data_IF_199512743586
#
_entry.id   IF_199512743586
#
_cell.length_a   1.000
_cell.length_b   1.000
_cell.length_c   1.000
_cell.angle_alpha   90.00
_cell.angle_beta   90.00
_cell.angle_gamma   90.00
#
_symmetry.space_group_name_H-M   'P 1'
#
loop_
_entity.id
_entity.type
_entity.pdbx_description
1 polymer ?
#
# COMPACT_ATOMS: atom_id res chain seq x y z
N UNK A 1 -17.29 6.95 -27.47
CA UNK A 1 -16.66 7.62 -25.93
C UNK A 1 -16.40 9.02 -26.94
N UNK A 2 -17.21 10.23 -26.04
CA UNK A 2 -16.43 11.73 -26.62
C UNK A 2 -15.64 11.73 -25.70
N UNK A 3 -14.75 12.02 -26.57
CA UNK A 3 -12.94 12.77 -26.05
C UNK A 3 -13.48 13.87 -25.14
N UNK A 4 -12.93 14.46 -23.86
CA UNK A 4 -12.84 15.45 -23.53
C UNK A 4 -12.23 16.53 -24.34
N UNK A 5 -12.89 17.34 -24.22
CA UNK A 5 -11.74 18.68 -25.07
C UNK A 5 -10.45 19.35 -24.20
N UNK A 6 -9.44 19.09 -25.12
CA UNK A 6 -8.20 19.73 -24.30
C UNK A 6 -8.26 21.30 -24.32
N UNK A 7 -8.02 21.34 -22.82
CA UNK A 7 -8.52 23.35 -22.54
C UNK A 7 -6.63 23.93 -22.96
N UNK A 8 -7.07 24.53 -23.75
CA UNK A 8 -5.80 25.42 -24.13
C UNK A 8 -5.65 26.89 -23.24
N UNK A 9 -4.51 27.06 -22.73
CA UNK A 9 -4.11 28.69 -22.36
C UNK A 9 -3.78 29.11 -23.92
N UNK A 10 -4.22 29.90 -24.38
CA UNK A 10 -3.51 30.53 -25.20
C UNK A 10 -2.95 32.05 -25.33
N UNK A 11 -1.61 32.04 -25.83
CA UNK A 11 -1.06 33.73 -24.94
C UNK A 11 -0.46 33.97 -26.99
N UNK A 12 -1.45 34.83 -27.14
CA UNK A 12 -0.95 35.31 -28.87
C UNK A 12 -1.96 36.61 -28.95
N UNK A 13 -1.25 38.21 -29.15
CA UNK A 13 -1.64 39.13 -29.48
C UNK A 13 -2.31 39.34 -30.88
N UNK A 14 -1.93 38.47 -31.83
CA UNK A 14 -3.05 38.24 -33.04
C UNK A 14 -4.17 37.15 -33.38
N UNK A 15 -5.01 37.95 -33.36
CA UNK A 15 -6.45 36.83 -33.03
C UNK A 15 -5.94 35.86 -33.96
N UNK A 16 -5.69 36.08 -35.33
CA UNK A 16 -5.74 35.41 -36.57
C UNK A 16 -4.65 34.21 -36.77
N UNK A 17 -3.59 34.62 -35.95
CA UNK A 17 -2.47 33.60 -35.43
C UNK A 17 -3.05 32.39 -34.70
N UNK A 18 -3.73 32.97 -33.67
CA UNK A 18 -4.37 31.97 -32.80
C UNK A 18 -5.37 30.67 -33.27
N UNK A 19 -6.32 31.80 -34.27
CA UNK A 19 -7.36 30.53 -35.26
C UNK A 19 -6.51 29.73 -36.10
N UNK A 20 -5.51 30.32 -36.65
CA UNK A 20 -4.59 29.25 -37.29
C UNK A 20 -3.95 28.28 -36.62
N UNK A 21 -3.49 28.56 -35.44
CA UNK A 21 -3.05 27.54 -34.81
C UNK A 21 -4.00 26.45 -33.84
N UNK A 22 -5.09 26.82 -33.48
CA UNK A 22 -6.11 26.14 -33.17
C UNK A 22 -7.12 26.17 -34.40
N UNK A 23 -7.07 25.94 -35.31
CA UNK A 23 -7.48 24.99 -36.67
C UNK A 23 -6.62 23.72 -36.83
N UNK A 24 -5.08 24.42 -36.82
CA UNK A 24 -4.07 23.18 -36.92
C UNK A 24 -4.32 21.63 -36.16
N UNK A 25 -4.13 22.66 -34.72
CA UNK A 25 -4.74 21.59 -34.07
C UNK A 25 -5.88 20.90 -34.17
N UNK A 26 -7.34 21.39 -34.15
CA UNK A 26 -8.47 20.54 -34.75
C UNK A 26 -8.57 19.51 -35.74
N UNK A 27 -7.73 20.16 -37.00
CA UNK A 27 -7.39 19.49 -38.49
C UNK A 27 -6.77 17.97 -37.86
N UNK A 28 -5.69 18.27 -37.24
CA UNK A 28 -4.72 17.11 -36.91
C UNK A 28 -6.09 15.78 -36.07
N UNK A 29 -6.84 16.06 -35.82
CA UNK A 29 -7.65 15.11 -34.93
C UNK A 29 -7.69 15.88 -33.06
N UNK A 30 -7.21 16.73 -32.61
CA UNK A 30 -7.73 17.23 -31.45
C UNK A 30 -8.82 18.16 -31.39
N UNK A 31 -9.67 17.47 -30.19
CA UNK A 31 -10.31 18.27 -29.54
C UNK A 31 -10.53 19.45 -28.82
N UNK A 32 -10.21 21.11 -29.06
CA UNK A 32 -9.48 21.67 -28.23
C UNK A 32 -10.34 22.66 -27.77
N UNK A 33 -10.64 22.88 -26.40
CA UNK A 33 -11.21 24.41 -25.95
C UNK A 33 -10.62 25.40 -25.42
N UNK A 34 -10.86 26.72 -25.93
CA UNK A 34 -8.94 27.64 -25.65
C UNK A 34 -9.72 28.74 -25.20
N UNK A 35 -8.77 29.45 -24.39
CA UNK A 35 -9.26 30.53 -23.92
C UNK A 35 -7.56 31.60 -24.42
N UNK A 36 -7.80 32.61 -25.39
CA UNK A 36 -7.03 33.49 -25.65
C UNK A 36 -6.84 34.44 -24.75
N UNK A 37 -5.62 34.94 -24.54
CA UNK A 37 -5.34 36.20 -23.78
C UNK A 37 -4.15 36.70 -24.01
N UNK A 38 -4.07 38.11 -24.05
CA UNK A 38 -2.88 38.79 -24.93
C UNK A 38 -2.02 39.21 -24.24
N UNK A 39 -1.58 39.00 -22.56
CA UNK A 39 -0.92 39.82 -22.01
C UNK A 39 -0.51 38.59 -20.57
N UNK A 40 0.52 39.19 -19.67
CA UNK A 40 0.58 38.14 -18.36
C UNK A 40 -0.15 38.43 -17.40
N UNK A 41 -1.06 39.84 -17.09
CA UNK A 41 -1.70 39.96 -16.37
C UNK A 41 -3.30 38.91 -16.64
N UNK A 42 -3.34 38.27 -17.96
CA UNK A 42 -4.47 38.04 -18.23
C UNK A 42 -4.28 36.48 -17.81
N UNK A 43 -2.73 35.84 -17.90
CA UNK A 43 -2.36 34.52 -18.13
C UNK A 43 -2.66 34.26 -16.08
N UNK A 44 -2.19 35.38 -15.89
CA UNK A 44 -2.07 35.29 -14.28
C UNK A 44 -3.56 35.17 -13.87
N UNK A 45 -4.68 35.61 -14.27
CA UNK A 45 -5.82 35.85 -14.27
C UNK A 45 -6.60 34.02 -14.74
N UNK A 46 -6.25 33.78 -15.71
CA UNK A 46 -6.91 32.46 -16.15
C UNK A 46 -6.40 31.29 -15.36
N UNK A 47 -5.35 31.40 -14.77
CA UNK A 47 -4.06 30.31 -13.95
C UNK A 47 -4.80 30.30 -12.86
N UNK A 48 -5.59 31.52 -12.34
CA UNK A 48 -6.01 31.05 -10.82
C UNK A 48 -7.59 30.93 -11.20
N UNK A 49 -8.16 31.01 -11.81
CA UNK A 49 -9.84 30.79 -12.59
C UNK A 49 -9.98 29.37 -12.75
N UNK A 50 -9.00 28.78 -13.98
CA UNK A 50 -9.30 27.72 -14.28
C UNK A 50 -8.23 26.84 -14.39
N UNK A 51 -8.18 25.62 -14.92
CA UNK A 51 -7.39 24.25 -15.12
C UNK A 51 -7.43 24.18 -16.62
N UNK A 52 -5.86 24.61 -17.09
CA UNK A 52 -5.18 24.03 -18.69
C UNK A 52 -4.54 22.54 -18.79
N UNK A 53 -4.78 22.14 -20.02
CA UNK A 53 -4.06 21.31 -20.37
C UNK A 53 -2.85 21.17 -20.62
N UNK A 54 -2.65 22.65 -21.44
CA UNK A 54 -1.95 22.90 -21.95
C UNK A 54 -1.45 24.14 -22.44
N UNK A 55 -0.38 25.29 -22.06
CA UNK A 55 -0.18 26.82 -22.47
C UNK A 55 0.60 26.72 -23.31
N UNK A 56 -0.13 27.67 -25.01
CA UNK A 56 0.64 27.89 -26.19
C UNK A 56 0.88 29.65 -25.81
N UNK A 57 2.74 29.98 -26.17
CA UNK A 57 2.38 31.14 -25.66
C UNK A 57 3.49 31.73 -26.86
N UNK A 58 2.76 32.78 -27.99
CA UNK A 58 4.07 33.76 -28.61
C UNK A 58 5.54 34.02 -27.60
N UNK A 59 6.56 34.39 -28.28
CA UNK A 59 7.31 34.51 -27.79
C UNK A 59 7.72 36.14 -27.62
N UNK A 60 6.93 36.46 -28.62
CA UNK A 60 6.96 38.23 -28.71
C UNK A 60 5.59 38.76 -28.72
N UNK A 61 5.34 39.33 -27.30
CA UNK A 61 3.83 40.05 -26.77
C UNK A 61 4.02 41.68 -26.72
N UNK A 62 3.07 42.59 -27.05
CA UNK A 62 3.43 43.70 -27.04
C UNK A 62 3.28 44.40 -25.47
N UNK A 63 4.52 44.81 -25.12
CA UNK A 63 4.42 45.02 -23.93
C UNK A 63 5.02 43.88 -22.63
N UNK A 64 5.03 42.84 -23.35
CA UNK A 64 5.54 42.02 -22.48
C UNK A 64 6.38 40.71 -23.14
N UNK A 65 7.25 39.86 -22.41
CA UNK A 65 7.59 38.76 -23.15
C UNK A 65 7.21 37.49 -22.45
N UNK A 66 7.36 36.36 -23.57
CA UNK A 66 6.62 35.13 -23.27
C UNK A 66 7.55 34.63 -22.26
N UNK A 67 8.90 34.56 -22.12
CA UNK A 67 9.69 34.47 -20.66
C UNK A 67 9.01 35.06 -19.65
N UNK A 68 8.43 36.17 -19.64
CA UNK A 68 7.50 36.77 -17.91
C UNK A 68 6.18 35.70 -18.27
N UNK A 69 5.99 35.30 -19.18
CA UNK A 69 4.88 34.30 -18.95
C UNK A 69 4.76 33.01 -18.47
N UNK A 70 6.16 32.55 -19.11
CA UNK A 70 6.17 31.26 -18.35
C UNK A 70 6.90 31.29 -17.03
N UNK A 71 7.66 32.22 -16.61
CA UNK A 71 7.96 32.17 -15.09
C UNK A 71 6.42 32.28 -14.42
N UNK A 72 5.56 32.87 -14.89
CA UNK A 72 3.93 32.82 -13.96
C UNK A 72 3.31 31.39 -14.33
N UNK A 73 4.17 30.99 -15.17
CA UNK A 73 3.11 30.23 -15.35
C UNK A 73 4.10 28.49 -14.63
N UNK A 74 5.16 28.21 -14.73
CA UNK A 74 6.09 27.80 -13.46
C UNK A 74 5.79 27.94 -12.29
N UNK A 75 5.05 29.28 -11.67
CA UNK A 75 4.89 29.64 -10.54
C UNK A 75 3.58 29.38 -10.07
N UNK A 76 2.38 29.16 -11.15
CA UNK A 76 0.94 28.94 -10.82
C UNK A 76 0.48 27.62 -10.76
N UNK A 77 1.04 27.24 -12.18
CA UNK A 77 1.13 25.76 -12.36
C UNK A 77 1.85 24.93 -13.18
N UNK A 78 2.87 24.75 -12.20
CA UNK A 78 4.70 24.10 -12.70
C UNK A 78 4.00 23.02 -13.64
N UNK A 79 2.99 22.08 -13.62
CA UNK A 79 2.72 20.53 -14.59
C UNK A 79 1.77 20.50 -15.41
N UNK A 80 1.62 22.43 -15.60
CA UNK A 80 1.68 22.29 -17.30
C UNK A 80 2.52 22.41 -17.99
N UNK A 81 2.08 21.55 -19.00
CA UNK A 81 3.35 21.64 -20.62
C UNK A 81 3.25 23.07 -20.94
N UNK A 82 4.18 24.01 -21.30
CA UNK A 82 4.45 25.07 -21.75
C UNK A 82 5.00 24.62 -23.51
N UNK A 83 4.57 24.99 -24.46
CA UNK A 83 4.86 25.64 -25.56
C UNK A 83 5.34 26.83 -25.75
N UNK A 84 6.68 26.91 -26.76
CA UNK A 84 6.25 28.19 -27.19
C UNK A 84 5.68 28.58 -29.10
N UNK A 85 5.26 29.41 -28.94
CA UNK A 85 5.27 29.67 -30.90
C UNK A 85 5.75 30.78 -31.15
N UNK A 86 6.96 30.63 -32.17
CA UNK A 86 7.56 31.84 -32.41
C UNK A 86 7.83 32.11 -34.28
N UNK A 87 7.66 33.44 -34.65
CA UNK A 87 7.58 33.80 -35.85
C UNK A 87 9.08 34.24 -36.25
N UNK A 88 10.02 34.43 -35.57
CA UNK A 88 11.14 34.79 -36.24
C UNK A 88 12.79 34.54 -35.49
N UNK A 89 12.60 33.85 -34.36
CA UNK A 89 14.21 33.23 -33.84
C UNK A 89 14.44 31.79 -34.08
N UNK A 90 15.80 31.71 -34.58
CA UNK A 90 16.29 30.88 -34.79
C UNK A 90 16.79 29.73 -33.89
N UNK A 91 17.15 28.61 -33.86
CA UNK A 91 17.45 27.00 -33.25
C UNK A 91 17.98 27.55 -31.47
N UNK A 92 19.35 28.82 -32.07
CA UNK A 92 19.84 29.37 -30.44
C UNK A 92 18.53 29.44 -30.07
N UNK A 93 17.83 30.18 -29.90
CA UNK A 93 16.86 30.99 -28.89
C UNK A 93 15.65 29.54 -28.55
N UNK A 94 15.46 28.44 -29.39
CA UNK A 94 14.78 27.63 -29.27
C UNK A 94 15.48 26.97 -27.70
N UNK A 95 16.68 27.00 -27.49
CA UNK A 95 17.47 26.28 -26.60
C UNK A 95 17.31 26.66 -25.83
N UNK A 96 17.47 28.05 -25.62
CA UNK A 96 17.26 29.16 -24.49
C UNK A 96 15.93 28.83 -24.28
N UNK A 97 14.98 28.92 -24.19
CA UNK A 97 13.52 28.56 -24.18
C UNK A 97 13.45 27.43 -23.35
N UNK A 98 14.06 26.48 -23.49
CA UNK A 98 13.69 24.68 -23.32
C UNK A 98 14.74 25.40 -21.88
N UNK A 99 15.86 25.76 -21.90
CA UNK A 99 16.39 25.77 -20.70
C UNK A 99 15.80 26.58 -19.40
N UNK A 100 15.28 27.56 -19.87
CA UNK A 100 13.95 28.14 -19.11
C UNK A 100 13.24 27.58 -18.68
N UNK A 101 12.96 26.24 -19.06
CA UNK A 101 11.92 25.19 -18.97
C UNK A 101 10.76 25.29 -19.22
N UNK A 102 10.89 25.51 -20.63
CA UNK A 102 9.40 25.43 -21.68
C UNK A 102 9.22 23.72 -22.28
N UNK A 103 8.15 23.18 -22.14
CA UNK A 103 8.35 21.96 -22.71
C UNK A 103 8.46 22.02 -24.24
N UNK A 104 8.36 22.92 -25.16
CA UNK A 104 8.85 22.75 -26.17
C UNK A 104 8.78 23.69 -26.88
N UNK A 105 9.22 23.67 -28.35
CA UNK A 105 9.27 25.12 -29.10
C UNK A 105 9.20 24.86 -30.73
N UNK A 106 8.20 25.52 -30.83
CA UNK A 106 7.74 25.24 -31.95
C UNK A 106 7.56 26.87 -33.59
N UNK A 107 8.55 26.56 -34.16
CA UNK A 107 8.65 27.68 -35.29
C UNK A 107 6.80 27.66 -36.43
N UNK A 108 6.51 29.30 -35.93
CA UNK A 108 4.87 29.50 -36.71
C UNK A 108 5.30 28.87 -38.11
N UNK A 109 6.57 29.10 -38.69
CA UNK A 109 6.72 28.31 -40.24
C UNK A 109 6.61 27.11 -40.51
N UNK A 110 6.58 26.31 -39.23
CA UNK A 110 6.58 25.09 -39.01
C UNK A 110 5.39 24.44 -38.12
N UNK A 111 4.52 24.96 -38.05
CA UNK A 111 3.19 25.04 -37.41
C UNK A 111 2.49 23.63 -37.66
N UNK A 112 2.76 23.14 -38.45
CA UNK A 112 2.49 21.71 -39.21
C UNK A 112 2.93 20.34 -37.91
N UNK A 113 4.11 20.40 -37.48
CA UNK A 113 4.87 20.24 -36.17
C UNK A 113 4.25 20.63 -35.16
N UNK A 114 3.31 21.28 -34.61
CA UNK A 114 2.71 21.25 -33.88
C UNK A 114 1.66 20.45 -33.03
N UNK A 115 0.94 19.88 -33.90
CA UNK A 115 0.32 18.63 -32.84
C UNK A 115 0.91 17.61 -32.33
N UNK A 116 2.20 17.01 -32.96
CA UNK A 116 3.17 15.90 -32.51
C UNK A 116 3.94 16.55 -31.47
N UNK A 117 4.52 18.07 -30.91
CA UNK A 117 4.97 19.02 -30.38
C UNK A 117 4.04 18.35 -29.19
N UNK A 118 2.61 18.84 -29.33
CA UNK A 118 1.26 18.80 -28.21
C UNK A 118 1.76 17.65 -27.75
N UNK A 119 1.32 16.34 -28.66
CA UNK A 119 0.58 14.92 -28.17
C UNK A 119 2.19 14.54 -27.61
N UNK A 120 3.20 15.01 -27.39
CA UNK A 120 4.47 14.49 -26.69
C UNK A 120 4.20 15.27 -25.48
N UNK A 121 4.56 16.31 -25.48
CA UNK A 121 4.15 16.98 -24.06
C UNK A 121 3.22 17.04 -22.89
N UNK A 122 1.78 16.51 -23.71
CA UNK A 122 0.82 15.92 -22.87
C UNK A 122 0.85 14.30 -22.13
N UNK A 123 1.61 13.42 -23.34
CA UNK A 123 1.92 12.10 -22.93
C UNK A 123 3.40 12.43 -21.67
N UNK A 124 4.39 13.40 -21.97
CA UNK A 124 5.36 13.24 -20.92
C UNK A 124 4.47 13.65 -19.26
N UNK A 125 3.38 14.87 -19.87
CA UNK A 125 2.98 15.03 -18.35
C UNK A 125 2.18 13.72 -17.73
N UNK A 126 1.32 13.28 -18.48
CA UNK A 126 0.88 11.60 -18.17
C UNK A 126 1.80 10.82 -17.45
N UNK A 127 2.64 10.46 -18.30
CA UNK A 127 3.87 9.34 -17.66
C UNK A 127 4.63 10.06 -16.80
N UNK A 128 4.44 11.05 -15.99
CA UNK A 128 4.78 11.50 -14.83
C UNK A 128 3.85 11.74 -13.84
N UNK A 129 2.61 11.93 -14.08
CA UNK A 129 1.42 11.61 -13.20
C UNK A 129 1.28 10.59 -12.81
N UNK A 130 1.32 9.51 -13.62
CA UNK A 130 1.22 7.69 -13.89
C UNK A 130 2.22 7.62 -12.81
N UNK A 131 3.28 7.39 -13.13
CA UNK A 131 4.72 7.41 -12.02
C UNK A 131 4.52 8.04 -11.04
N UNK A 132 4.10 9.06 -10.20
CA UNK A 132 4.13 9.84 -9.27
C UNK A 132 2.83 8.74 -8.49
N UNK A 133 1.60 8.48 -8.94
CA UNK A 133 0.23 7.88 -8.58
C UNK A 133 0.92 6.64 -8.05
N UNK A 134 1.82 6.01 -8.73
CA UNK A 134 2.04 4.49 -8.78
C UNK A 134 3.04 4.27 -7.42
N UNK A 135 4.04 5.53 -6.99
CA UNK A 135 4.79 5.72 -5.87
C UNK A 135 4.53 6.10 -4.89
N UNK A 136 3.48 7.29 -5.00
CA UNK A 136 2.48 7.42 -3.80
C UNK A 136 1.42 6.44 -3.35
N UNK A 137 1.33 5.48 -3.87
CA UNK A 137 0.14 4.25 -3.91
C UNK A 137 0.93 3.13 -3.22
N UNK A 138 2.30 3.35 -3.84
CA UNK A 138 2.95 1.74 -3.27
C UNK A 138 3.23 2.62 -1.71
N UNK A 139 3.85 3.82 -1.26
CA UNK A 139 4.01 4.13 -0.43
C UNK A 139 2.95 4.45 1.03
N UNK A 140 1.53 4.62 -0.02
CA UNK A 140 0.97 4.30 1.34
C UNK A 140 0.04 2.85 1.55
N UNK A 141 0.33 2.12 0.82
CA UNK A 141 -0.01 0.41 1.21
C UNK A 141 1.51 -0.15 1.95
N UNK A 142 2.57 0.51 1.86
CA UNK A 142 3.59 0.34 2.81
C UNK A 142 3.58 0.89 4.12
N UNK A 143 2.75 1.80 4.14
CA UNK A 143 3.08 2.46 5.92
C UNK A 143 1.81 1.92 6.15
N UNK A 144 0.74 1.76 5.54
CA UNK A 144 -0.07 0.96 6.14
C UNK A 144 -0.29 -0.55 6.87
N UNK A 145 0.77 -1.19 5.78
CA UNK A 145 0.99 -2.81 6.57
C UNK A 145 2.12 -2.45 7.64
N UNK A 146 2.61 -1.45 7.59
CA UNK A 146 4.09 -1.37 8.80
C UNK A 146 3.05 -0.85 10.04
N UNK A 147 1.82 0.16 9.93
CA UNK A 147 0.92 0.20 11.08
C UNK A 147 0.33 -1.17 11.48
N UNK A 148 -0.26 -1.55 10.53
CA UNK A 148 -0.84 -2.86 11.21
C UNK A 148 0.12 -4.11 12.02
N UNK A 149 1.45 -4.12 11.46
CA UNK A 149 2.46 -4.68 11.93
C UNK A 149 2.87 -4.65 13.19
N UNK A 150 3.17 -2.93 13.34
CA UNK A 150 3.09 -2.20 14.71
C UNK A 150 2.49 -2.44 15.72
N UNK A 151 1.02 -2.37 15.48
CA UNK A 151 0.16 -2.61 16.23
C UNK A 151 -0.26 -4.00 16.67
N UNK A 152 -0.12 -4.75 15.88
CA UNK A 152 0.02 -6.01 16.38
C UNK A 152 0.87 -6.77 17.23
N UNK A 153 2.07 -5.74 17.32
CA UNK A 153 3.03 -5.91 18.15
C UNK A 153 3.83 -6.98 17.51
N UNK A 154 4.15 -7.34 16.19
CA UNK A 154 4.54 -8.45 16.02
C UNK A 154 6.01 -7.78 14.54
N UNK A 155 7.21 -8.74 15.14
CA UNK A 155 8.25 -8.53 14.16
C UNK A 155 8.35 -8.86 13.09
N UNK A 156 9.01 -8.37 12.20
CA UNK A 156 9.45 -8.70 10.29
C UNK A 156 10.62 -9.37 10.96
N UNK A 157 10.57 -10.66 9.76
CA UNK A 157 11.79 -11.37 9.21
C UNK A 157 12.32 -11.60 7.88
N UNK A 158 13.33 -11.59 7.46
CA UNK A 158 13.43 -12.22 5.70
C UNK A 158 14.90 -12.73 5.68
N UNK A 159 14.64 -13.40 4.96
CA UNK A 159 15.27 -14.55 4.22
C UNK A 159 15.86 -14.56 3.11
N UNK A 160 17.12 -14.98 2.93
CA UNK A 160 17.55 -14.91 1.42
C UNK A 160 18.18 -16.06 1.04
N UNK A 161 18.13 -17.19 0.84
CA UNK A 161 18.63 -18.78 1.12
C UNK A 161 19.96 -18.57 -0.18
N UNK A 162 19.72 -17.90 -0.94
CA UNK A 162 21.28 -17.76 -1.72
C UNK A 162 22.27 -17.23 -1.63
N UNK A 163 21.93 -16.02 -0.56
CA UNK A 163 22.60 -15.15 0.27
C UNK A 163 23.26 -15.63 1.64
N UNK A 164 22.75 -16.43 1.94
CA UNK A 164 22.82 -17.14 3.51
C UNK A 164 22.45 -16.08 4.16
N UNK A 165 21.28 -14.72 3.94
CA UNK A 165 21.48 -13.51 4.84
C UNK A 165 20.26 -13.51 5.30
N UNK A 166 19.89 -13.52 6.99
CA UNK A 166 18.39 -13.74 7.65
C UNK A 166 18.44 -12.52 8.38
N UNK A 167 17.78 -11.51 7.92
CA UNK A 167 17.44 -10.25 8.42
C UNK A 167 16.04 -10.15 9.23
N UNK A 168 16.14 -9.69 10.44
CA UNK A 168 15.34 -9.15 11.44
C UNK A 168 15.08 -7.84 12.01
N UNK A 169 14.04 -7.47 12.14
CA UNK A 169 13.79 -6.20 13.04
C UNK A 169 14.61 -6.38 14.45
N UNK A 170 13.73 -4.64 14.50
CA UNK A 170 14.19 -4.92 16.15
C UNK A 170 12.85 -5.09 16.96
N UNK A 171 11.91 -5.28 16.04
CA UNK A 171 10.91 -5.91 17.42
C UNK A 171 11.40 -7.35 17.37
N UNK A 172 11.72 -8.04 15.96
CA UNK A 172 11.41 -9.32 16.20
C UNK A 172 12.79 -9.96 16.99
N UNK A 173 14.15 -8.97 16.69
CA UNK A 173 14.80 -9.45 17.50
C UNK A 173 14.94 -9.37 19.78
N UNK A 174 13.65 -8.69 19.64
CA UNK A 174 13.48 -8.16 21.25
C UNK A 174 12.13 -8.94 21.23
N UNK A 175 11.54 -9.49 20.23
CA UNK A 175 10.34 -10.87 20.69
C UNK A 175 11.81 -12.12 21.14
N UNK A 176 12.48 -12.75 20.21
CA UNK A 176 13.30 -13.78 20.71
C UNK A 176 14.24 -13.82 21.60
N UNK A 177 14.09 -12.18 22.38
CA UNK A 177 15.06 -12.35 23.31
C UNK A 177 16.43 -11.84 23.08
N UNK A 178 17.19 -11.50 21.97
CA UNK A 178 18.12 -11.36 21.37
C UNK A 178 18.61 -9.58 21.35
N UNK A 179 19.84 -9.54 21.65
CA UNK A 179 19.99 -7.86 21.30
C UNK A 179 19.96 -7.20 20.06
N UNK A 180 19.55 -5.99 19.74
CA UNK A 180 19.17 -5.51 18.45
C UNK A 180 20.67 -5.67 17.85
N UNK A 181 21.87 -5.33 18.15
CA UNK A 181 23.05 -4.98 17.64
C UNK A 181 23.28 -7.11 17.22
N UNK A 182 22.95 -7.80 17.27
CA UNK A 182 22.89 -9.00 16.78
C UNK A 182 22.82 -9.43 15.31
N UNK A 183 24.16 -9.97 14.25
CA UNK A 183 23.56 -11.00 13.09
C UNK A 183 22.71 -11.68 13.75
N UNK A 184 22.07 -11.77 12.83
CA UNK A 184 21.07 -12.89 12.41
C UNK A 184 21.18 -14.04 11.24
N UNK A 185 21.40 -15.54 11.85
CA UNK A 185 21.58 -16.37 11.43
C UNK A 185 20.54 -17.82 11.06
N UNK A 186 20.35 -18.44 9.88
CA UNK A 186 19.60 -19.70 10.60
C UNK A 186 19.74 -20.39 12.21
N UNK A 187 21.43 -20.40 12.01
CA UNK A 187 22.32 -21.28 13.17
C UNK A 187 21.97 -20.58 14.61
N UNK A 188 21.88 -19.20 14.75
CA UNK A 188 21.49 -17.94 15.47
C UNK A 188 19.57 -18.48 16.16
N UNK A 189 19.09 -18.42 14.83
CA UNK A 189 17.40 -19.02 15.57
C UNK A 189 17.41 -20.10 15.81
N UNK A 190 17.86 -20.83 15.33
CA UNK A 190 17.99 -22.52 15.54
C UNK A 190 18.08 -22.41 17.35
N UNK A 191 19.44 -21.75 17.49
CA UNK A 191 20.07 -22.25 18.68
C UNK A 191 19.66 -21.37 19.76
N UNK A 192 18.61 -20.62 19.73
CA UNK A 192 17.28 -19.77 20.55
C UNK A 192 15.97 -20.59 20.70
N UNK A 193 15.85 -21.93 19.77
CA UNK A 193 14.83 -22.41 20.16
C UNK A 193 14.70 -23.50 20.80
N UNK A 194 13.64 -24.03 22.39
CA UNK A 194 13.28 -25.08 23.02
C UNK A 194 13.65 -26.41 22.28
N UNK A 195 14.32 -27.30 22.63
CA UNK A 195 15.29 -28.38 22.20
C UNK A 195 14.19 -29.45 21.67
N UNK A 196 12.93 -29.20 22.16
CA UNK A 196 11.54 -30.39 21.96
C UNK A 196 10.86 -29.66 20.49
N UNK A 197 11.23 -28.71 20.56
CA UNK A 197 10.46 -27.79 18.97
C UNK A 197 11.28 -27.85 18.11
N UNK A 198 12.87 -27.64 18.31
CA UNK A 198 13.92 -27.73 16.87
C UNK A 198 13.39 -28.41 16.04
N UNK A 199 13.48 -29.77 16.39
CA UNK A 199 12.83 -31.14 14.92
C UNK A 199 11.44 -30.33 14.06
N UNK A 200 10.55 -30.02 14.88
CA UNK A 200 9.48 -29.31 14.01
C UNK A 200 9.75 -28.43 13.22
N UNK A 201 10.29 -26.98 13.85
CA UNK A 201 10.94 -26.24 13.25
C UNK A 201 11.13 -25.79 12.14
N UNK A 202 12.31 -26.77 12.20
CA UNK A 202 13.17 -27.22 11.11
C UNK A 202 12.82 -28.07 9.89
N UNK A 203 12.04 -28.82 10.12
CA UNK A 203 11.20 -29.36 8.90
C UNK A 203 9.93 -28.86 8.65
N UNK A 204 9.50 -27.22 9.29
CA UNK A 204 8.60 -26.37 8.53
C UNK A 204 9.43 -25.48 7.95
N UNK A 205 10.42 -25.03 8.02
CA UNK A 205 11.42 -24.01 6.93
C UNK A 205 12.11 -24.66 5.88
N UNK A 206 11.95 -25.88 6.37
CA UNK A 206 12.56 -26.62 4.99
C UNK A 206 11.65 -27.30 4.53
N UNK A 207 10.39 -27.64 4.62
CA UNK A 207 9.21 -28.00 3.91
C UNK A 207 8.47 -26.39 2.95
N UNK A 208 9.06 -25.05 3.78
CA UNK A 208 8.51 -23.89 3.19
C UNK A 208 9.12 -23.50 2.25
N UNK A 209 9.97 -24.21 2.17
CA UNK A 209 11.09 -23.73 0.87
C UNK A 209 11.69 -24.33 -0.20
N UNK A 210 10.46 -25.95 0.00
CA UNK A 210 10.45 -26.18 -1.28
C UNK A 210 9.32 -25.68 -2.16
N UNK A 211 9.18 -25.71 -3.65
CA UNK A 211 8.40 -25.27 -4.19
C UNK A 211 6.62 -26.29 -3.82
N UNK A 212 7.10 -27.35 -3.92
CA UNK A 212 5.44 -28.18 -3.63
C UNK A 212 4.97 -28.12 -2.50
N UNK A 213 5.34 -27.18 -1.38
CA UNK A 213 4.57 -26.65 -0.56
C UNK A 213 3.51 -25.80 -0.99
N UNK A 214 3.73 -24.91 -1.64
CA UNK A 214 2.95 -23.74 -1.92
C UNK A 214 3.75 -22.31 -0.94
N UNK A 215 5.06 -22.53 -1.04
CA UNK A 215 6.04 -21.90 -0.11
C UNK A 215 4.94 -21.25 2.03
N UNK A 216 4.20 -21.68 2.00
CA UNK A 216 3.29 -21.59 3.39
C UNK A 216 3.84 -22.02 4.45
N UNK A 217 4.12 -21.10 5.65
CA UNK A 217 4.91 -21.19 6.90
C UNK A 217 3.70 -20.63 8.00
N UNK A 218 4.03 -21.38 9.18
CA UNK A 218 3.31 -21.14 10.01
C UNK A 218 3.32 -22.27 11.38
N UNK A 219 4.53 -21.77 11.73
CA UNK A 219 5.08 -22.75 13.21
C UNK A 219 4.59 -22.24 14.84
N UNK A 220 4.14 -22.78 15.59
CA UNK A 220 3.97 -22.12 17.09
C UNK A 220 5.12 -23.12 17.50
N UNK A 221 6.32 -22.09 18.73
CA UNK A 221 7.24 -22.83 18.89
C UNK A 221 7.41 -22.45 20.42
N UNK A 222 8.54 -22.90 21.37
CA UNK A 222 9.41 -22.13 22.27
C UNK A 222 10.08 -21.34 22.17
N UNK A 223 10.36 -20.35 23.07
CA UNK A 223 12.02 -19.73 23.18
C UNK A 223 12.66 -20.55 24.59
N UNK A 224 13.68 -20.38 24.19
CA UNK A 224 14.08 -20.76 25.29
C UNK A 224 14.69 -19.32 26.30
N UNK A 225 14.30 -18.85 27.37
CA UNK A 225 14.47 -18.38 28.26
C UNK A 225 15.54 -18.33 29.18
N UNK A 226 16.46 -17.11 29.23
CA UNK A 226 17.49 -17.01 30.10
C UNK A 226 17.40 -17.03 31.61
N UNK A 227 18.01 -17.83 32.73
CA UNK A 227 17.88 -17.98 33.97
C UNK A 227 16.72 -18.70 33.81
N UNK A 228 16.38 -19.83 33.81
CA UNK A 228 15.27 -20.56 33.85
C UNK A 228 14.14 -20.51 34.05
N UNK A 229 13.39 -19.06 33.37
CA UNK A 229 12.03 -19.17 33.29
C UNK A 229 11.75 -19.91 32.53
N UNK A 230 10.18 -19.76 32.49
CA UNK A 230 8.83 -20.16 31.80
C UNK A 230 9.71 -20.28 30.83
N UNK A 231 9.41 -21.12 29.51
CA UNK A 231 9.69 -20.96 27.78
C UNK A 231 8.55 -20.26 27.03
N UNK A 232 8.99 -19.36 26.32
CA UNK A 232 8.09 -18.27 25.73
C UNK A 232 7.56 -18.63 24.37
N UNK A 233 6.22 -18.82 24.06
CA UNK A 233 5.32 -18.73 23.06
C UNK A 233 5.60 -17.89 22.02
N UNK A 234 6.27 -18.19 20.67
CA UNK A 234 6.10 -17.41 19.51
C UNK A 234 5.08 -17.96 18.57
N UNK A 235 4.90 -17.57 17.49
CA UNK A 235 4.34 -17.66 16.32
C UNK A 235 4.83 -17.34 15.21
N UNK A 236 5.55 -18.08 14.18
CA UNK A 236 6.21 -17.39 13.19
C UNK A 236 5.55 -17.95 11.76
N UNK A 237 5.14 -16.97 10.95
CA UNK A 237 3.85 -17.31 9.91
C UNK A 237 4.89 -16.14 8.62
N UNK A 238 4.86 -16.73 7.72
CA UNK A 238 5.32 -16.34 6.16
C UNK A 238 5.38 -16.90 5.22
N UNK A 239 5.85 -16.46 4.03
CA UNK A 239 5.90 -16.96 2.29
C UNK A 239 6.87 -17.27 2.01
N UNK A 240 7.28 -18.39 1.36
CA UNK A 240 8.46 -18.27 0.19
C UNK A 240 8.37 -17.68 -1.12
N UNK A 241 8.78 -17.13 -2.15
CA UNK A 241 8.93 -16.94 -3.25
C UNK A 241 9.85 -17.86 -3.50
N UNK A 242 9.66 -18.40 -5.02
CA UNK A 242 10.13 -18.70 -6.10
C UNK A 242 10.75 -18.29 -7.21
N UNK A 243 11.61 -18.41 -8.13
CA UNK A 243 12.11 -18.19 -9.51
C UNK A 243 12.96 -19.44 -9.84
N UNK A 244 12.33 -20.12 -10.99
CA UNK A 244 12.79 -21.25 -11.62
C UNK A 244 13.14 -22.68 -10.24
N UNK A 245 12.18 -22.78 -9.62
CA UNK A 245 12.11 -23.76 -8.45
C UNK A 245 13.17 -23.66 -7.52
N UNK A 246 13.41 -22.68 -7.58
CA UNK A 246 14.26 -22.04 -6.32
C UNK A 246 13.80 -20.85 -5.28
N UNK A 247 14.10 -21.23 -4.47
CA UNK A 247 13.09 -20.16 -3.49
C UNK A 247 14.70 -19.30 -3.18
N UNK A 248 14.02 -18.20 -3.76
CA UNK A 248 14.64 -16.79 -3.68
C UNK A 248 14.83 -15.56 -2.65
N UNK A 249 13.56 -15.50 -2.16
CA UNK A 249 13.20 -14.86 -1.08
C UNK A 249 12.21 -16.15 -0.11
N UNK A 250 12.16 -15.82 1.54
CA UNK A 250 11.30 -16.24 2.83
C UNK A 250 11.43 -15.36 3.41
N UNK A 251 9.52 -14.60 4.06
CA UNK A 251 9.80 -13.98 4.80
C UNK A 251 8.27 -13.85 5.27
N UNK A 252 8.32 -13.20 6.80
CA UNK A 252 7.81 -13.25 7.28
C UNK A 252 6.88 -12.52 8.91
N UNK A 253 6.31 -12.80 9.68
CA UNK A 253 6.11 -12.16 10.68
C UNK A 253 6.39 -13.41 12.07
N UNK A 254 6.77 -12.48 13.25
CA UNK A 254 7.03 -13.09 14.61
C UNK A 254 6.24 -12.11 15.67
N UNK A 255 5.26 -13.49 16.30
CA UNK A 255 4.27 -12.77 17.05
C UNK A 255 4.49 -13.26 18.24
N UNK A 256 4.32 -12.92 19.58
CA UNK A 256 3.89 -13.42 20.74
C UNK A 256 2.67 -13.68 21.64
N UNK A 257 2.55 -15.36 21.64
CA UNK A 257 1.28 -15.85 21.58
C UNK A 257 1.51 -16.07 22.99
N UNK A 258 2.23 -15.97 24.14
CA UNK A 258 2.43 -16.64 25.27
C UNK A 258 0.88 -16.31 25.86
N UNK A 259 0.98 -15.07 26.13
CA UNK A 259 -0.60 -14.54 27.23
C UNK A 259 -1.84 -15.30 25.98
N UNK A 260 -2.09 -15.13 24.61
CA UNK A 260 -2.98 -15.56 24.69
C UNK A 260 -3.35 -17.19 24.69
N UNK A 261 -2.12 -17.98 24.62
CA UNK A 261 -2.27 -19.25 24.61
C UNK A 261 -2.89 -19.73 26.42
N UNK A 262 -1.91 -18.79 27.62
CA UNK A 262 -2.38 -19.18 28.72
C UNK A 262 -3.77 -18.79 28.98
N UNK A 263 -4.35 -17.70 28.28
CA UNK A 263 -5.65 -17.46 29.02
C UNK A 263 -6.96 -18.45 27.97
N UNK A 264 -6.38 -19.08 26.38
CA UNK A 264 -7.17 -20.15 26.04
C UNK A 264 -7.08 -21.42 27.00
N UNK A 265 -6.18 -21.72 27.56
CA UNK A 265 -6.15 -22.79 28.33
C UNK A 265 -6.87 -22.84 29.82
N UNK A 266 -6.56 -21.29 30.17
CA UNK A 266 -8.23 -21.10 31.38
C UNK A 266 -8.96 -21.30 31.58
N UNK A 267 -9.28 -20.25 29.87
CA UNK A 267 -10.26 -20.81 29.65
C UNK A 267 -10.82 -22.53 29.21
N UNK A 268 -10.14 -23.60 29.10
CA UNK A 268 -10.19 -25.18 28.59
C UNK A 268 -10.62 -25.23 29.56
N UNK A 269 -9.50 -25.64 30.83
CA UNK A 269 -9.92 -25.83 32.44
C UNK A 269 -11.30 -25.37 33.20
N UNK A 270 -11.35 -24.08 32.81
CA UNK A 270 -12.45 -23.36 33.91
C UNK A 270 -14.09 -23.98 33.19
N UNK A 271 -14.11 -24.64 31.73
CA UNK A 271 -15.15 -24.98 30.73
C UNK A 271 -14.89 -26.42 31.16
N UNK A 272 -13.79 -27.35 31.60
CA UNK A 272 -13.96 -28.94 32.29
C UNK A 272 -14.44 -28.75 33.52
N UNK A 273 -13.80 -28.02 34.67
CA UNK A 273 -14.73 -27.42 36.03
C UNK A 273 -16.18 -27.60 35.55
N UNK A 274 -16.49 -26.44 34.82
CA UNK A 274 -17.80 -26.13 35.14
C UNK A 274 -18.83 -27.41 34.37
N UNK A 275 -18.13 -28.35 33.44
CA UNK A 275 -18.87 -29.11 32.89
C UNK A 275 -18.75 -30.44 33.95
N UNK A 276 -17.98 -30.71 34.71
CA UNK A 276 -17.62 -31.47 36.18
C UNK A 276 -18.73 -31.09 36.98
N UNK A 277 -18.76 -29.94 37.07
CA UNK A 277 -20.20 -29.10 38.29
C UNK A 277 -21.50 -29.34 38.14
N UNK A 278 -21.41 -29.50 36.80
CA UNK A 278 -22.66 -29.35 36.29
C UNK A 278 -23.52 -30.38 35.87
N UNK A 279 -22.44 -31.80 35.89
CA UNK A 279 -22.95 -32.92 35.42
C UNK A 279 -23.12 -33.48 36.94
N UNK A 280 -22.34 -33.37 37.93
CA UNK A 280 -22.30 -33.80 39.56
C UNK A 280 -23.47 -33.28 39.96
N UNK A 281 -23.89 -31.98 40.07
CA UNK A 281 -25.18 -31.46 40.06
C UNK A 281 -26.46 -32.16 39.78
N UNK A 282 -26.24 -32.07 38.47
CA UNK A 282 -27.18 -33.13 37.77
C UNK A 282 -27.48 -34.63 38.22
N UNK A 283 -26.47 -35.18 39.04
CA UNK A 283 -26.71 -36.22 39.07
C UNK A 283 -26.97 -36.55 40.79
N UNK A 284 -26.48 -35.56 41.76
CA UNK A 284 -26.97 -35.43 42.62
C UNK A 284 -28.80 -35.12 43.13
N UNK A 285 -29.08 -33.87 41.88
CA UNK A 285 -30.47 -33.84 41.70
C UNK A 285 -31.25 -35.23 41.34
N UNK A 286 -30.94 -36.04 40.49
CA UNK A 286 -31.51 -36.64 39.72
C UNK A 286 -31.27 -37.97 41.20
N UNK A 287 -30.83 -38.19 41.63
CA UNK A 287 -30.33 -39.21 42.71
C UNK A 287 -31.35 -38.53 43.67
N UNK A 288 -31.62 -37.24 44.24
CA UNK A 288 -32.42 -36.91 45.06
C UNK A 288 -33.74 -37.54 44.72
N UNK A 289 -34.44 -36.92 43.76
CA UNK A 289 -35.36 -37.49 42.87
C UNK A 289 -35.89 -38.54 42.93
N UNK A 290 -35.07 -39.86 42.55
CA UNK A 290 -35.29 -40.86 42.73
C UNK A 290 -35.58 -41.23 44.24
N UNK A 291 -34.29 -41.03 44.93
CA UNK A 291 -34.67 -41.76 46.45
C UNK A 291 -35.83 -41.16 47.40
N UNK A 292 -35.95 -39.33 46.94
CA UNK A 292 -37.25 -39.03 47.77
C UNK A 292 -38.40 -39.76 48.18
N UNK A 293 -38.90 -40.40 49.17
CA UNK A 293 -40.04 -41.10 49.79
C UNK A 293 -41.34 -40.13 49.94
N UNK A 294 -41.01 -38.55 49.51
CA UNK A 294 -41.96 -38.32 49.36
C UNK A 294 -42.34 -38.01 47.84
N UNK A 295 -43.98 -37.55 47.55
CA UNK A 295 -44.68 -37.72 45.96
C UNK A 295 -44.34 -35.86 45.74
N UNK A 296 -42.95 -36.03 44.52
CA UNK A 296 -42.66 -35.20 44.00
C UNK A 296 -42.75 -34.82 42.47
N UNK A 297 -43.74 -33.63 42.88
CA UNK A 297 -44.06 -33.63 40.76
C UNK A 297 -43.53 -31.88 40.65
N UNK A 298 -43.32 -32.16 39.59
CA UNK A 298 -42.43 -30.72 38.26
C UNK A 298 -44.38 -30.36 37.43
N UNK A 299 -44.56 -29.44 38.29
CA UNK A 299 -45.63 -28.66 37.00
C UNK A 299 -45.06 -27.99 36.04
N UNK A 300 -45.87 -27.98 34.88
CA UNK A 300 -45.90 -26.56 33.74
C UNK A 300 -46.07 -25.83 34.28
N UNK A 301 -46.49 -24.29 33.94
CA UNK A 301 -46.84 -22.81 33.88
C UNK A 301 -48.58 -22.75 34.76
N UNK A 302 -49.03 -23.95 33.87
CA UNK A 302 -50.78 -24.19 33.93
C UNK A 302 -51.06 -24.83 35.35
N UNK A 303 -50.03 -25.35 36.09
CA UNK A 303 -49.76 -26.30 37.00
C UNK A 303 -49.91 -27.75 37.02
N UNK A 304 -50.36 -28.00 35.55
CA UNK A 304 -50.27 -29.65 35.22
C UNK A 304 -48.98 -30.04 35.55
N UNK A 305 -49.37 -31.53 35.73
CA UNK A 305 -47.75 -32.03 36.30
C UNK A 305 -47.14 -32.69 35.01
N UNK A 306 -45.54 -32.62 34.85
CA UNK A 306 -44.91 -32.84 33.77
C UNK A 306 -43.87 -34.27 33.60
N UNK A 307 -43.89 -34.13 35.16
CA UNK A 307 -42.94 -35.56 35.66
C UNK A 307 -43.54 -35.70 36.99
N UNK A 308 -43.32 -36.93 37.34
CA UNK A 308 -43.48 -37.57 38.94
C UNK A 308 -42.34 -38.26 39.18
N UNK A 309 -41.78 -38.18 40.12
CA UNK A 309 -41.05 -39.00 41.12
C UNK A 309 -41.37 -40.58 41.47
N UNK A 310 -40.57 -41.66 41.35
CA UNK A 310 -40.79 -43.01 41.29
C UNK A 310 -41.75 -43.04 42.81
N UNK A 311 -41.73 -42.81 43.61
CA UNK A 311 -42.50 -43.06 45.09
C UNK A 311 -43.34 -43.29 45.23
#
# INVERSE_FOLDING_TARGET
MQQTPLKILMVEDSSMDAELTLMRLERSGLHVQSQLVFDHAGVEHALRQARYDLILCDCVLPGSSGTEVLAIAQRLAPDIPFIFLSGIYGEEHAVEMIRLGATDYVLKKNLPLLPKAVRRALSEVQERQRRRRAEEALADVEARARIAIDAAGMGTWDLRPQEGLLLWDDRCKTLFGVPTSTEMSLEVFYAGIYPDDLPLVREAVEHAMRPESGGHYRVEFRIAQPNGLEPRWLLSSGQSQFVDDQCVRFSGVLQDIHTQRQATQALRQLNEMLGERVERRTRERDRAWELSQDLLAVLNKDLTPVALNPA
#
